data_IF_608671973963
#
_entry.id   IF_608671973963
#
_cell.length_a   1.000
_cell.length_b   1.000
_cell.length_c   1.000
_cell.angle_alpha   90.00
_cell.angle_beta   90.00
_cell.angle_gamma   90.00
#
_symmetry.space_group_name_H-M   'P 1'
#
loop_
_entity.id
_entity.type
_entity.pdbx_description
1 polymer ?
#
# COMPACT_ATOMS: atom_id res chain seq x y z
N UNK A 1 50.41 -0.45 69.93
CA UNK A 1 49.78 -1.16 69.06
C UNK A 1 48.81 -1.94 69.87
N UNK A 2 47.60 -1.27 69.18
CA UNK A 2 46.34 -1.25 69.17
C UNK A 2 45.62 -1.52 68.19
N UNK A 3 45.41 -3.03 67.91
CA UNK A 3 44.03 -3.25 66.50
C UNK A 3 42.87 -2.97 67.04
N UNK A 4 42.36 -2.15 65.96
CA UNK A 4 40.88 -2.04 65.91
C UNK A 4 40.78 -2.98 64.75
N UNK A 5 39.95 -3.86 65.65
CA UNK A 5 38.67 -4.67 64.99
C UNK A 5 37.63 -3.91 63.87
N UNK A 6 37.40 -3.86 62.61
CA UNK A 6 36.33 -3.24 61.52
C UNK A 6 35.53 -4.60 61.87
N UNK A 7 34.35 -4.58 61.80
CA UNK A 7 33.49 -5.99 61.48
C UNK A 7 32.45 -5.01 60.33
N UNK A 8 32.33 -5.60 59.33
CA UNK A 8 31.61 -5.51 57.86
C UNK A 8 30.13 -5.48 58.42
N UNK A 9 29.25 -4.36 58.25
CA UNK A 9 28.22 -4.49 57.82
C UNK A 9 27.73 -5.20 57.22
N UNK A 10 26.77 -6.15 56.77
CA UNK A 10 25.89 -7.13 56.08
C UNK A 10 24.43 -6.02 55.78
N UNK A 11 24.59 -5.92 54.06
CA UNK A 11 24.03 -5.12 53.59
C UNK A 11 22.57 -6.71 52.76
N UNK A 12 21.57 -6.03 53.39
CA UNK A 12 20.45 -6.87 53.17
C UNK A 12 20.10 -6.49 51.66
N UNK A 13 20.04 -6.89 50.54
CA UNK A 13 19.41 -6.77 49.46
C UNK A 13 18.40 -7.03 49.25
N UNK A 14 17.12 -6.19 49.19
CA UNK A 14 15.60 -6.27 48.83
C UNK A 14 15.70 -6.89 47.20
N UNK A 15 15.83 -7.76 46.86
CA UNK A 15 15.36 -8.29 45.53
C UNK A 15 13.62 -7.87 45.25
N UNK A 16 13.72 -6.74 45.01
CA UNK A 16 12.51 -6.59 43.74
C UNK A 16 12.25 -7.35 43.07
N UNK A 17 10.65 -7.78 43.10
CA UNK A 17 10.03 -8.49 42.00
C UNK A 17 9.83 -7.93 40.41
N UNK A 18 9.90 -7.72 39.60
CA UNK A 18 9.99 -7.14 38.66
C UNK A 18 8.88 -8.14 37.82
N UNK A 19 7.24 -7.70 37.82
CA UNK A 19 6.11 -7.95 37.69
C UNK A 19 6.33 -7.45 35.78
N UNK A 20 6.60 -9.12 34.99
CA UNK A 20 6.44 -9.13 33.68
C UNK A 20 5.11 -8.63 33.12
N UNK A 21 4.68 -7.78 32.25
CA UNK A 21 3.64 -7.51 31.86
C UNK A 21 2.93 -8.60 31.24
N UNK A 22 2.26 -9.17 31.38
CA UNK A 22 1.51 -10.85 30.50
C UNK A 22 1.05 -9.91 29.42
N UNK A 23 1.65 -10.65 28.06
CA UNK A 23 0.53 -10.17 26.97
C UNK A 23 -0.26 -11.06 27.07
N UNK A 24 -1.65 -9.90 26.48
CA UNK A 24 -3.13 -10.97 26.99
C UNK A 24 -2.76 -11.26 25.74
N UNK A 25 -2.84 -12.64 24.82
CA UNK A 25 -3.29 -13.51 23.58
C UNK A 25 -4.35 -13.21 23.26
N UNK A 26 -5.12 -12.18 22.31
CA UNK A 26 -6.11 -12.27 21.88
C UNK A 26 -6.85 -13.33 21.13
N UNK A 27 -7.81 -13.87 21.55
CA UNK A 27 -8.62 -15.09 21.01
C UNK A 27 -8.35 -15.25 19.38
N UNK A 28 -8.01 -15.58 18.97
CA UNK A 28 -7.84 -15.61 17.12
C UNK A 28 -9.24 -16.53 16.76
N UNK A 29 -10.24 -15.69 16.36
CA UNK A 29 -11.46 -16.06 15.94
C UNK A 29 -11.53 -17.18 14.28
N UNK A 30 -11.60 -18.27 14.90
CA UNK A 30 -11.80 -19.06 13.46
C UNK A 30 -12.68 -18.24 12.18
N UNK A 31 -11.71 -18.29 11.11
CA UNK A 31 -12.21 -17.34 10.33
C UNK A 31 -13.36 -18.88 9.26
N UNK A 32 -14.35 -18.47 9.91
CA UNK A 32 -15.49 -19.97 9.27
C UNK A 32 -15.53 -19.70 7.64
N UNK A 33 -14.67 -20.76 6.91
CA UNK A 33 -14.38 -20.48 5.55
C UNK A 33 -15.46 -21.22 4.61
N UNK A 34 -16.74 -20.78 5.00
CA UNK A 34 -17.74 -21.28 4.44
C UNK A 34 -19.10 -19.94 4.63
N UNK A 35 -19.01 -18.82 3.98
CA UNK A 35 -19.34 -17.67 3.12
C UNK A 35 -18.46 -16.37 2.82
N UNK A 36 -17.77 -16.69 1.54
CA UNK A 36 -17.38 -15.85 0.88
C UNK A 36 -18.10 -15.22 -0.02
N UNK A 37 -19.50 -14.48 0.49
CA UNK A 37 -20.25 -13.88 -0.29
C UNK A 37 -19.79 -13.11 -0.73
N UNK A 38 -19.14 -12.70 -2.39
CA UNK A 38 -18.59 -11.77 -3.11
C UNK A 38 -19.31 -10.37 -2.72
N UNK A 39 -20.39 -10.11 -2.13
CA UNK A 39 -20.91 -8.89 -1.85
C UNK A 39 -20.55 -8.63 -0.32
N UNK A 40 -19.85 -9.75 1.02
CA UNK A 40 -19.65 -9.35 2.05
C UNK A 40 -18.30 -8.91 2.50
N UNK A 41 -17.04 -9.51 1.34
CA UNK A 41 -16.11 -9.04 1.60
C UNK A 41 -15.60 -7.21 0.99
N UNK A 42 -16.24 -6.72 0.08
CA UNK A 42 -16.12 -5.41 -0.13
C UNK A 42 -16.68 -4.50 0.77
N UNK A 43 -17.30 -4.60 1.85
CA UNK A 43 -17.91 -4.06 3.21
C UNK A 43 -16.97 -3.66 3.91
N UNK A 44 -16.04 -4.99 4.37
CA UNK A 44 -15.11 -4.63 5.33
C UNK A 44 -14.04 -3.58 4.72
N UNK A 45 -13.18 -3.87 3.68
CA UNK A 45 -12.30 -3.04 2.73
C UNK A 45 -12.78 -1.75 2.40
N UNK A 46 -13.67 -1.56 2.16
CA UNK A 46 -14.20 -0.27 2.15
C UNK A 46 -14.10 0.85 3.50
N UNK A 47 -14.17 0.37 4.92
CA UNK A 47 -14.31 0.89 5.97
C UNK A 47 -12.90 1.07 6.62
N UNK A 48 -12.06 0.01 6.25
CA UNK A 48 -10.61 0.31 6.90
C UNK A 48 -9.68 1.65 5.88
N UNK A 49 -9.96 1.78 4.42
CA UNK A 49 -9.07 2.38 3.49
C UNK A 49 -10.18 3.52 3.66
N UNK A 50 -11.69 3.67 3.55
CA UNK A 50 -12.13 4.71 3.64
C UNK A 50 -11.81 5.74 5.00
N UNK A 51 -11.43 5.26 6.10
CA UNK A 51 -11.12 5.85 7.58
C UNK A 51 -10.22 7.72 7.32
N UNK A 52 -9.09 7.17 5.95
CA UNK A 52 -8.65 8.08 5.65
C UNK A 52 -8.24 8.60 4.14
N UNK A 53 -8.75 7.71 3.77
CA UNK A 53 -9.03 8.05 1.61
C UNK A 53 -7.63 7.91 1.00
N UNK A 54 -7.64 7.36 -0.19
CA UNK A 54 -6.65 7.69 -1.08
C UNK A 54 -6.41 8.67 -1.72
N UNK A 55 -5.39 9.53 -2.18
CA UNK A 55 -5.33 11.19 -2.86
C UNK A 55 -5.43 10.16 -4.28
N UNK A 56 -5.77 10.97 -5.03
CA UNK A 56 -5.84 11.09 -6.69
C UNK A 56 -4.52 11.10 -7.22
N UNK A 57 -4.05 10.07 -7.84
CA UNK A 57 -2.47 9.80 -7.57
C UNK A 57 -2.13 10.84 -8.78
N UNK A 58 -2.46 12.02 -9.90
CA UNK A 58 -2.25 12.33 -10.10
C UNK A 58 -3.12 13.99 -10.55
N UNK A 59 -2.69 15.22 -11.12
CA UNK A 59 -3.05 16.35 -11.02
C UNK A 59 -4.67 16.38 -11.82
N UNK A 60 -4.50 17.43 -13.32
CA UNK A 60 -5.48 17.47 -14.20
C UNK A 60 -5.42 16.10 -14.68
N UNK A 61 -6.55 15.50 -14.45
CA UNK A 61 -7.48 14.50 -15.68
C UNK A 61 -8.34 14.28 -16.08
N UNK A 62 -8.50 13.15 -17.24
CA UNK A 62 -9.85 12.82 -17.26
C UNK A 62 -9.38 11.31 -16.78
N UNK A 63 -10.80 10.40 -16.63
CA UNK A 63 -11.12 9.45 -16.67
C UNK A 63 -11.16 8.62 -18.34
N UNK A 64 -10.03 8.02 -18.85
CA UNK A 64 -10.32 7.26 -20.03
C UNK A 64 -11.18 6.17 -20.02
N UNK A 65 -10.66 5.40 -18.90
CA UNK A 65 -11.07 4.07 -18.87
C UNK A 65 -11.64 3.51 -17.48
N UNK A 66 -12.53 3.05 -17.36
CA UNK A 66 -13.14 2.74 -15.78
C UNK A 66 -12.57 1.10 -15.45
N UNK A 67 -12.48 0.47 -13.95
CA UNK A 67 -12.60 -0.71 -13.76
C UNK A 67 -13.62 -1.76 -13.94
N UNK A 68 -13.29 -2.89 -14.44
CA UNK A 68 -14.44 -3.91 -15.33
C UNK A 68 -14.80 -3.51 -16.16
N UNK A 69 -14.56 -2.29 -17.10
CA UNK A 69 -14.96 -2.04 -18.47
C UNK A 69 -14.62 -3.23 -19.31
N UNK A 70 -15.16 -3.98 -20.05
CA UNK A 70 -14.67 -4.80 -20.91
C UNK A 70 -14.21 -4.36 -21.57
N UNK A 71 -13.31 -5.34 -22.78
CA UNK A 71 -12.78 -4.77 -23.94
C UNK A 71 -11.64 -5.72 -24.26
N UNK A 72 -11.37 -6.18 -25.69
CA UNK A 72 -10.30 -6.74 -26.57
C UNK A 72 -8.54 -6.04 -25.66
N UNK A 73 -9.12 -5.40 -25.61
CA UNK A 73 -7.49 -4.60 -25.12
C UNK A 73 -6.91 -4.96 -24.25
N UNK A 74 -7.34 -5.42 -23.47
CA UNK A 74 -7.22 -6.19 -22.33
C UNK A 74 -6.88 -7.52 -22.51
N UNK A 75 -5.64 -8.12 -21.51
CA UNK A 75 -5.40 -9.49 -21.95
C UNK A 75 -6.51 -10.26 -20.66
N UNK A 76 -7.06 -9.66 -19.80
CA UNK A 76 -8.05 -10.29 -18.83
C UNK A 76 -9.06 -9.96 -19.29
N UNK A 77 -9.50 -9.49 -20.13
CA UNK A 77 -10.99 -9.16 -20.73
C UNK A 77 -11.53 -8.16 -20.18
N UNK A 78 -11.26 -7.69 -19.31
CA UNK A 78 -11.65 -6.44 -18.78
C UNK A 78 -10.55 -5.47 -18.36
N UNK A 79 -11.05 -4.32 -18.13
CA UNK A 79 -9.74 -3.14 -17.37
C UNK A 79 -9.77 -3.68 -15.94
N UNK A 80 -8.80 -3.67 -15.49
CA UNK A 80 -8.52 -3.99 -13.94
C UNK A 80 -7.75 -2.74 -12.70
N UNK A 81 -8.19 -1.41 -13.66
CA UNK A 81 -7.83 -0.40 -12.81
C UNK A 81 -8.80 1.26 -13.66
N UNK A 82 -8.01 2.00 -12.83
CA UNK A 82 -8.53 3.49 -13.60
C UNK A 82 -7.36 3.82 -14.58
N UNK A 83 -7.77 4.43 -16.03
CA UNK A 83 -6.97 4.94 -16.66
C UNK A 83 -7.39 6.85 -16.39
N UNK A 84 -6.01 7.33 -16.53
CA UNK A 84 -6.03 9.07 -15.56
C UNK A 84 -5.02 9.25 -17.36
N UNK A 85 -6.24 10.01 -17.89
CA UNK A 85 -4.84 10.65 -19.35
C UNK A 85 -4.79 12.01 -18.74
N UNK A 86 -3.56 12.13 -19.31
CA UNK A 86 -2.77 13.60 -19.00
C UNK A 86 -1.70 13.63 -20.16
N UNK A 87 -0.62 14.77 -19.91
CA UNK A 87 0.41 14.98 -20.68
C UNK A 87 1.63 14.36 -20.14
N UNK A 88 2.43 13.71 -20.80
CA UNK A 88 3.72 13.23 -20.49
C UNK A 88 4.12 13.79 -20.46
N UNK A 89 4.73 13.07 -18.86
CA UNK A 89 5.67 13.87 -17.62
C UNK A 89 5.07 14.96 -16.76
N UNK A 90 4.00 14.59 -16.65
CA UNK A 90 2.65 15.10 -15.51
C UNK A 90 3.31 13.99 -14.75
N UNK A 91 3.23 14.88 -13.52
CA UNK A 91 3.86 14.13 -12.10
C UNK A 91 3.08 13.45 -11.47
N UNK A 92 3.07 12.10 -11.17
CA UNK A 92 2.43 11.23 -10.69
C UNK A 92 2.84 10.89 -9.24
N UNK A 93 1.79 10.81 -8.00
CA UNK A 93 1.87 11.01 -6.47
C UNK A 93 1.79 9.95 -5.84
N UNK A 94 2.02 9.00 -4.78
CA UNK A 94 1.36 7.90 -3.93
C UNK A 94 0.23 8.88 -3.75
N UNK A 95 -0.51 7.47 -3.71
CA UNK A 95 -2.17 7.46 -3.60
C UNK A 95 -2.49 7.71 -1.96
N UNK A 96 -1.59 6.92 -1.38
CA UNK A 96 -1.01 6.89 0.04
C UNK A 96 0.98 6.74 0.42
N UNK A 97 1.15 6.70 1.99
CA UNK A 97 2.15 6.29 2.33
C UNK A 97 2.14 4.80 2.44
N UNK A 98 3.91 4.68 2.25
CA UNK A 98 3.99 3.09 2.36
C UNK A 98 5.16 3.14 1.89
N UNK A 99 5.80 1.35 1.47
CA UNK A 99 7.00 1.06 1.02
C UNK A 99 6.83 0.44 -0.23
N UNK A 100 7.57 1.29 -1.05
CA UNK A 100 7.85 0.66 -2.80
C UNK A 100 8.24 -0.66 -2.97
N UNK A 101 7.27 -1.71 -3.06
CA UNK A 101 7.72 -3.37 -3.47
C UNK A 101 9.10 -3.64 -5.01
N UNK A 102 8.03 -2.43 -5.90
CA UNK A 102 8.66 -2.53 -7.39
C UNK A 102 8.70 -1.63 -8.09
N UNK A 103 10.15 -1.16 -8.61
CA UNK A 103 9.91 0.20 -9.44
C UNK A 103 10.84 0.25 -10.50
N UNK A 104 10.18 -0.65 -11.64
CA UNK A 104 10.91 -1.18 -12.74
C UNK A 104 9.77 -1.36 -13.77
N UNK A 105 11.00 -1.55 -15.05
CA UNK A 105 9.89 -2.48 -16.46
C UNK A 105 9.28 -3.20 -16.00
N UNK A 106 7.50 -3.74 -16.05
CA UNK A 106 7.05 -4.62 -15.86
C UNK A 106 6.17 -5.77 -17.41
N UNK A 107 6.94 -5.83 -18.29
CA UNK A 107 6.27 -5.91 -19.73
C UNK A 107 4.97 -5.54 -20.04
N UNK A 108 3.78 -5.62 -19.98
CA UNK A 108 2.76 -4.61 -20.53
C UNK A 108 2.50 -3.53 -19.79
N UNK A 109 2.79 -3.38 -18.48
CA UNK A 109 2.34 -2.43 -17.73
C UNK A 109 3.19 -1.20 -18.09
N UNK A 110 4.94 -1.70 -18.80
CA UNK A 110 6.00 -0.61 -19.06
C UNK A 110 6.70 -0.49 -17.79
N UNK A 111 6.50 1.00 -17.21
CA UNK A 111 7.59 1.24 -16.29
C UNK A 111 6.43 1.26 -15.25
N UNK A 112 6.42 0.46 -14.30
CA UNK A 112 5.40 0.27 -12.94
C UNK A 112 6.61 0.57 -11.68
N UNK A 113 5.68 1.28 -10.94
CA UNK A 113 5.70 1.26 -9.44
C UNK A 113 4.61 0.30 -8.76
N UNK A 114 4.97 -0.45 -8.00
CA UNK A 114 3.88 -1.00 -6.85
C UNK A 114 4.45 -0.56 -5.74
N UNK A 115 3.62 0.07 -4.56
CA UNK A 115 3.32 0.67 -3.19
C UNK A 115 2.49 -0.48 -2.31
N UNK A 116 3.41 -1.03 -1.37
CA UNK A 116 2.25 -1.22 -0.35
C UNK A 116 2.17 -0.43 1.07
N UNK A 117 0.58 -0.57 1.06
CA UNK A 117 0.65 0.27 2.36
C UNK A 117 0.53 -0.37 3.54
N UNK A 118 0.37 -1.44 3.58
CA UNK A 118 -0.21 -2.10 4.88
C UNK A 118 -1.65 -2.87 4.79
N UNK A 119 -1.93 -3.90 5.80
CA UNK A 119 -2.98 -4.96 5.90
C UNK A 119 -3.60 -5.20 4.48
N UNK A 120 -2.66 -5.84 3.75
CA UNK A 120 -2.78 -6.17 1.96
C UNK A 120 -3.16 -5.36 1.20
N UNK A 121 -2.65 -4.07 1.64
CA UNK A 121 -3.56 -2.98 0.41
C UNK A 121 -1.98 -3.20 -0.32
N UNK A 122 -2.22 -2.87 -2.04
CA UNK A 122 -1.03 -2.36 -2.58
C UNK A 122 -1.58 -1.60 -3.78
N UNK A 123 -0.95 -0.39 -4.05
CA UNK A 123 -1.54 0.22 -5.06
C UNK A 123 -0.27 0.33 -6.13
N UNK A 124 -0.70 0.25 -7.38
CA UNK A 124 0.15 -0.02 -8.86
C UNK A 124 0.50 1.26 -9.83
N UNK A 125 1.15 1.69 -10.14
CA UNK A 125 1.08 2.92 -11.35
C UNK A 125 1.84 2.55 -12.57
N UNK A 126 1.19 2.12 -13.63
CA UNK A 126 1.92 2.21 -15.05
C UNK A 126 2.02 2.68 -15.77
N UNK A 127 2.57 2.43 -17.41
CA UNK A 127 2.69 3.02 -18.87
C UNK A 127 3.36 4.61 -18.05
N UNK A 128 4.39 4.76 -16.90
CA UNK A 128 5.11 5.32 -16.53
C UNK A 128 6.63 6.23 -17.50
N UNK A 129 6.46 7.37 -17.67
CA UNK A 129 7.89 7.97 -18.40
C UNK A 129 9.42 7.51 -17.54
N UNK A 130 8.57 7.86 -16.69
CA UNK A 130 10.24 8.18 -15.48
C UNK A 130 9.47 7.70 -14.42
N UNK A 131 10.65 7.06 -13.60
CA UNK A 131 10.33 6.50 -12.12
C UNK A 131 11.48 7.00 -11.25
N UNK A 132 10.98 7.72 -10.33
CA UNK A 132 11.48 8.63 -9.30
C UNK A 132 12.06 8.18 -7.78
N UNK A 133 11.19 6.83 -7.86
CA UNK A 133 11.48 5.87 -6.40
C UNK A 133 12.32 4.98 -6.66
N UNK A 134 12.85 4.02 -5.58
CA UNK A 134 13.44 2.91 -6.43
C UNK A 134 12.90 1.83 -4.88
N UNK A 135 13.09 0.47 -5.29
CA UNK A 135 12.33 -0.73 -4.87
C UNK A 135 13.39 -0.68 -2.93
N UNK A 136 12.51 -0.84 -1.82
CA UNK A 136 12.40 -0.71 -0.36
C UNK A 136 12.60 0.82 -0.03
N UNK A 137 12.39 1.69 -0.72
CA UNK A 137 12.09 3.29 -0.19
C UNK A 137 10.59 3.25 0.50
N UNK A 138 10.67 3.62 1.30
CA UNK A 138 9.72 4.70 2.18
C UNK A 138 8.92 5.79 1.49
N UNK A 139 7.65 5.60 0.80
CA UNK A 139 6.86 7.44 0.58
C UNK A 139 6.18 7.58 0.99
N UNK A 140 5.71 8.79 1.50
CA UNK A 140 4.30 9.78 2.19
C UNK A 140 3.12 9.79 1.01
N UNK A 141 2.15 9.71 1.58
CA UNK A 141 0.58 10.14 0.71
C UNK A 141 0.88 11.54 0.18
N UNK A 142 1.02 11.59 -1.41
CA UNK A 142 0.99 12.86 -2.12
C UNK A 142 2.49 12.98 -2.62
N UNK A 143 3.56 12.42 -1.78
CA UNK A 143 5.11 12.32 -2.09
C UNK A 143 4.75 12.01 -3.90
N UNK A 144 5.82 12.63 -5.11
CA UNK A 144 5.75 12.43 -6.42
C UNK A 144 6.82 11.08 -6.55
N UNK A 145 6.53 10.15 -7.19
CA UNK A 145 6.92 9.27 -7.08
C UNK A 145 7.41 8.98 -8.68
N UNK A 146 6.57 9.87 -9.89
CA UNK A 146 7.40 8.95 -11.11
C UNK A 146 6.65 10.22 -12.10
N UNK A 147 6.75 9.67 -13.28
CA UNK A 147 5.65 10.57 -14.16
C UNK A 147 5.11 10.08 -14.98
N UNK A 148 3.92 10.34 -15.58
CA UNK A 148 3.19 10.18 -16.41
C UNK A 148 3.38 9.55 -18.03
N UNK A 149 3.35 8.77 -18.74
CA UNK A 149 3.88 8.46 -19.97
C UNK A 149 2.87 7.61 -20.77
N UNK A 150 3.64 7.13 -21.63
CA UNK A 150 2.40 5.66 -22.64
C UNK A 150 3.74 4.44 -22.41
N UNK A 151 4.63 4.16 -21.87
CA UNK A 151 5.42 2.75 -21.92
C UNK A 151 4.99 1.55 -21.27
N UNK A 152 4.84 0.65 -22.34
CA UNK A 152 4.74 -0.72 -22.35
C UNK A 152 3.29 -0.98 -23.62
N UNK A 153 2.03 -1.86 -23.02
CA UNK A 153 1.21 -1.64 -23.84
C UNK A 153 -0.20 -0.88 -23.48
N UNK A 154 0.50 0.39 -24.49
CA UNK A 154 -0.40 2.01 -24.37
C UNK A 154 -1.07 2.26 -25.48
N UNK A 155 -2.05 2.84 -25.47
CA UNK A 155 -2.48 3.11 -26.37
C UNK A 155 -2.32 4.83 -27.08
N UNK A 156 -1.73 5.45 -25.95
CA UNK A 156 -1.66 6.98 -25.75
C UNK A 156 -1.41 7.00 -23.86
N UNK A 157 -0.87 8.62 -24.44
CA UNK A 157 -0.81 8.93 -22.52
C UNK A 157 -1.47 8.42 -21.88
N UNK A 158 -1.35 8.58 -20.63
CA UNK A 158 -2.24 7.83 -19.22
C UNK A 158 -1.68 7.98 -18.22
N UNK A 159 -1.97 7.49 -17.17
CA UNK A 159 -2.13 6.43 -15.85
C UNK A 159 -2.75 5.37 -16.19
N UNK A 160 -2.42 4.05 -15.93
CA UNK A 160 -3.67 2.99 -15.89
C UNK A 160 -2.83 2.98 -14.07
N UNK A 161 -3.88 3.14 -13.05
CA UNK A 161 -3.66 2.66 -11.51
C UNK A 161 -4.92 1.62 -11.18
N UNK A 162 -4.30 1.00 -10.59
CA UNK A 162 -4.65 -0.21 -9.97
C UNK A 162 -4.69 0.31 -8.39
N UNK A 163 -5.80 -0.92 -7.55
CA UNK A 163 -5.61 -1.18 -6.15
C UNK A 163 -5.60 -2.20 -6.13
N UNK A 164 -4.81 -2.88 -5.00
CA UNK A 164 -5.04 -4.70 -4.96
C UNK A 164 -5.18 -5.03 -3.47
N UNK A 165 -6.05 -5.60 -2.91
CA UNK A 165 -6.16 -6.13 -1.34
C UNK A 165 -5.86 -7.92 -1.63
N UNK A 166 -4.95 -7.90 -0.79
CA UNK A 166 -4.73 -9.34 -0.79
C UNK A 166 -4.40 -9.90 -1.72
N UNK A 167 -3.53 -9.04 -3.22
CA UNK A 167 -3.33 -9.76 -3.94
C UNK A 167 -4.86 -9.87 -5.02
N UNK A 168 -5.54 -9.48 -4.98
CA UNK A 168 -6.83 -9.10 -6.03
C UNK A 168 -6.68 -7.99 -6.28
N UNK A 169 -7.10 -7.42 -7.56
CA UNK A 169 -7.36 -5.76 -8.22
C UNK A 169 -8.92 -5.43 -7.85
N UNK A 170 -9.27 -4.38 -7.18
CA UNK A 170 -10.17 -3.71 -7.05
C UNK A 170 -10.75 -3.09 -7.46
N UNK A 171 -11.74 -2.33 -7.67
CA UNK A 171 -12.15 -0.48 -8.44
C UNK A 171 -11.84 -0.01 -7.43
N UNK A 172 -10.63 1.00 -7.98
CA UNK A 172 -9.94 1.78 -7.40
C UNK A 172 -10.79 3.26 -6.42
N UNK A 173 -12.14 3.45 -7.43
CA UNK A 173 -13.24 4.09 -6.83
C UNK A 173 -13.64 4.70 -5.76
N UNK A 174 -13.52 3.34 -5.26
CA UNK A 174 -14.04 2.86 -3.30
C UNK A 174 -12.86 3.41 -2.44
N UNK A 175 -11.91 3.47 -3.13
CA UNK A 175 -11.00 4.37 -2.29
C UNK A 175 -10.04 5.82 -2.41
N UNK A 176 -10.04 5.90 -4.00
CA UNK A 176 -9.93 7.28 -3.85
C UNK A 176 -10.72 8.48 -3.53
N UNK A 177 -10.61 9.55 -3.54
CA UNK A 177 -11.45 10.72 -2.76
C UNK A 177 -11.70 11.27 -4.45
N UNK A 178 -12.24 10.75 -5.44
CA UNK A 178 -12.83 11.61 -6.49
C UNK A 178 -13.87 12.13 -6.30
#
# INVERSE_FOLDING_TARGET
>A
MNRTLVTPALALLAVGAVATPTMATSPSRPVDSRAIDVIGADVNYTAAAKAEGMTVPTGKYKLSARFGQSGAMWSSGHHTGLDFTGPVGQAIQAADSGKVEEASSAGAYGNMIEIAHGNGTRTRYAHLSAISVKKGERVQRGQRIGALGSTGNSSGPHLHFEVLVDGDQVNPQRFLNL
#
